data_IF_119908755227
#
_entry.id   IF_119908755227
#
_cell.length_a   1.000
_cell.length_b   1.000
_cell.length_c   1.000
_cell.angle_alpha   90.00
_cell.angle_beta   90.00
_cell.angle_gamma   90.00
#
_symmetry.space_group_name_H-M   'P 1'
#
loop_
_entity.id
_entity.type
_entity.pdbx_description
1 polymer ?
#
# COMPACT_ATOMS: atom_id res chain seq x y z
N UNK A 1 -22.31 -19.23 48.49
CA UNK A 1 -21.83 -18.26 47.21
C UNK A 1 -21.63 -18.82 45.82
N UNK A 2 -22.66 -18.06 44.93
CA UNK A 2 -22.28 -18.86 43.88
C UNK A 2 -21.12 -18.18 43.05
N UNK A 3 -20.00 -19.16 42.38
CA UNK A 3 -19.15 -18.06 41.96
C UNK A 3 -19.24 -16.83 40.86
N UNK A 4 -19.01 -16.57 40.59
CA UNK A 4 -19.60 -15.56 39.41
C UNK A 4 -19.33 -16.05 38.55
N UNK A 5 -20.21 -16.33 37.05
CA UNK A 5 -19.94 -17.17 36.28
C UNK A 5 -18.48 -16.82 35.46
N UNK A 6 -17.65 -17.83 35.23
CA UNK A 6 -16.26 -17.30 34.28
C UNK A 6 -16.65 -16.46 33.10
N UNK A 7 -15.72 -15.42 32.82
CA UNK A 7 -15.85 -14.46 31.69
C UNK A 7 -15.96 -15.77 30.35
N UNK A 8 -15.11 -16.30 30.23
CA UNK A 8 -15.16 -17.66 28.86
C UNK A 8 -16.27 -18.82 28.90
N UNK A 9 -17.23 -18.70 29.81
CA UNK A 9 -18.32 -19.73 29.91
C UNK A 9 -19.15 -19.31 28.22
N UNK A 10 -19.40 -18.34 27.97
CA UNK A 10 -19.72 -18.25 26.42
C UNK A 10 -19.37 -18.79 25.09
N UNK A 11 -18.15 -19.36 25.59
CA UNK A 11 -17.13 -20.21 24.57
C UNK A 11 -17.90 -21.65 24.38
N UNK A 12 -18.99 -22.29 25.42
CA UNK A 12 -19.44 -23.33 25.30
C UNK A 12 -20.67 -22.74 24.16
N UNK A 13 -21.59 -21.84 24.44
CA UNK A 13 -22.60 -21.26 23.87
C UNK A 13 -21.88 -20.62 22.41
N UNK A 14 -20.99 -20.70 21.81
CA UNK A 14 -20.29 -20.22 20.47
C UNK A 14 -19.44 -21.24 20.26
N UNK A 15 -20.34 -22.50 20.44
CA UNK A 15 -19.47 -23.93 19.91
C UNK A 15 -18.18 -24.01 19.69
N UNK A 16 -16.97 -22.79 20.25
CA UNK A 16 -15.69 -23.28 20.21
C UNK A 16 -15.29 -24.15 21.10
N UNK A 17 -16.39 -24.84 22.56
CA UNK A 17 -15.83 -25.98 23.23
C UNK A 17 -16.98 -26.70 23.52
N UNK A 18 -16.92 -28.05 23.42
CA UNK A 18 -17.38 -28.42 24.52
C UNK A 18 -17.37 -28.15 26.15
N UNK A 19 -18.86 -28.80 26.67
CA UNK A 19 -18.83 -28.75 27.99
C UNK A 19 -17.77 -29.28 28.54
N UNK A 20 -17.74 -31.05 28.33
CA UNK A 20 -16.28 -31.06 28.75
C UNK A 20 -15.07 -30.65 28.65
N UNK A 21 -14.86 -30.04 27.63
CA UNK A 21 -13.53 -29.70 27.24
C UNK A 21 -13.19 -28.20 28.32
N UNK A 22 -14.65 -27.59 28.31
CA UNK A 22 -14.55 -26.45 29.50
C UNK A 22 -14.42 -27.05 30.72
N UNK A 23 -14.80 -28.00 30.88
CA UNK A 23 -14.44 -28.50 32.46
C UNK A 23 -13.01 -29.04 32.69
N UNK A 24 -12.54 -29.51 31.75
CA UNK A 24 -11.11 -30.17 31.94
C UNK A 24 -10.26 -28.63 31.54
N UNK A 25 -10.65 -27.72 30.42
CA UNK A 25 -9.78 -26.35 30.84
C UNK A 25 -9.54 -25.64 32.36
N UNK A 26 -10.63 -26.16 33.17
CA UNK A 26 -10.84 -25.06 34.07
C UNK A 26 -10.10 -26.39 35.78
N UNK A 27 -9.97 -27.62 35.14
CA UNK A 27 -9.29 -28.77 36.18
C UNK A 27 -7.76 -28.27 35.52
N UNK A 28 -7.28 -28.22 34.59
CA UNK A 28 -6.12 -27.95 33.98
C UNK A 28 -5.69 -26.82 34.67
N UNK A 29 -6.55 -25.84 34.68
CA UNK A 29 -5.75 -24.48 35.14
C UNK A 29 -5.65 -24.23 36.60
N UNK A 30 -6.89 -25.02 37.40
CA UNK A 30 -6.29 -24.75 38.71
C UNK A 30 -5.41 -25.80 39.19
N UNK A 31 -5.29 -27.26 38.45
CA UNK A 31 -4.10 -28.11 38.71
C UNK A 31 -2.46 -27.53 38.70
N UNK A 32 -2.44 -26.43 37.49
CA UNK A 32 -1.28 -25.80 37.31
C UNK A 32 -1.24 -24.27 38.04
N UNK A 33 -2.35 -24.12 38.44
CA UNK A 33 -2.21 -22.53 38.93
C UNK A 33 -2.10 -21.63 37.63
N UNK A 34 -2.54 -21.57 37.11
CA UNK A 34 -1.88 -20.99 35.44
C UNK A 34 -3.87 -19.93 35.44
N UNK A 35 -3.74 -18.93 34.61
CA UNK A 35 -4.92 -18.51 34.28
C UNK A 35 -6.00 -19.36 33.42
N UNK A 36 -6.67 -19.65 33.64
CA UNK A 36 -7.88 -20.16 32.24
C UNK A 36 -7.49 -19.99 31.16
N UNK A 37 -7.29 -18.62 30.78
CA UNK A 37 -6.91 -17.58 29.26
C UNK A 37 -5.75 -18.28 28.92
N UNK A 38 -4.69 -18.80 29.77
CA UNK A 38 -3.23 -19.29 29.00
C UNK A 38 -3.33 -20.49 28.73
N UNK A 39 -4.21 -21.47 29.14
CA UNK A 39 -4.51 -22.86 28.91
C UNK A 39 -5.70 -23.07 27.79
N UNK A 40 -6.98 -22.43 27.85
CA UNK A 40 -7.56 -22.42 26.65
C UNK A 40 -6.55 -22.02 25.06
N UNK A 41 -5.75 -20.56 25.30
CA UNK A 41 -4.86 -20.66 23.99
C UNK A 41 -3.95 -21.26 23.74
N UNK A 42 -3.04 -22.02 25.01
CA UNK A 42 -2.01 -22.90 24.78
C UNK A 42 -2.35 -24.21 24.26
N UNK A 43 -3.16 -24.97 25.55
CA UNK A 43 -3.37 -25.77 25.44
C UNK A 43 -4.58 -26.65 24.27
N UNK A 44 -5.79 -25.81 24.32
CA UNK A 44 -7.09 -26.03 23.60
C UNK A 44 -7.05 -25.44 22.17
N UNK A 45 -5.67 -24.49 21.97
CA UNK A 45 -5.08 -23.80 20.48
C UNK A 45 -6.63 -22.96 20.11
N UNK A 46 -7.24 -22.69 20.83
CA UNK A 46 -8.19 -21.68 20.70
C UNK A 46 -7.34 -20.08 19.96
N UNK A 47 -8.16 -19.25 18.72
CA UNK A 47 -7.35 -18.07 18.46
C UNK A 47 -7.82 -17.10 19.77
N UNK A 48 -7.21 -16.09 19.67
CA UNK A 48 -7.26 -14.53 20.26
C UNK A 48 -7.93 -14.12 19.94
N UNK A 49 -9.00 -13.93 18.69
CA UNK A 49 -10.30 -13.80 18.80
C UNK A 49 -11.20 -14.32 19.08
N UNK A 50 -11.22 -15.74 18.82
CA UNK A 50 -12.33 -16.07 19.44
C UNK A 50 -12.60 -15.61 20.68
N UNK A 51 -11.82 -15.71 22.28
CA UNK A 51 -11.31 -15.35 23.12
C UNK A 51 -11.81 -14.09 23.74
N UNK A 52 -11.38 -12.72 22.30
CA UNK A 52 -11.82 -11.46 22.78
C UNK A 52 -13.34 -11.45 22.44
N UNK A 53 -13.92 -11.93 21.52
CA UNK A 53 -15.27 -11.91 20.60
C UNK A 53 -16.24 -12.37 22.20
N UNK A 54 -16.04 -13.39 22.89
CA UNK A 54 -16.41 -13.71 23.76
C UNK A 54 -16.77 -12.76 25.12
N UNK A 55 -15.55 -12.68 25.27
CA UNK A 55 -15.49 -11.55 26.41
C UNK A 55 -15.87 -10.22 26.09
N UNK A 56 -15.97 -9.56 24.58
CA UNK A 56 -16.88 -8.24 24.35
C UNK A 56 -18.09 -8.43 24.39
N UNK A 57 -18.51 -9.76 24.31
CA UNK A 57 -20.12 -9.83 24.50
C UNK A 57 -20.70 -9.82 25.94
N UNK A 58 -19.13 -10.58 26.65
CA UNK A 58 -19.77 -10.80 28.13
C UNK A 58 -19.67 -9.54 28.63
N UNK A 59 -18.71 -8.57 28.38
CA UNK A 59 -18.58 -6.75 29.24
C UNK A 59 -19.14 -5.52 28.80
N UNK A 60 -20.02 -6.06 27.48
CA UNK A 60 -20.78 -5.21 26.56
C UNK A 60 -19.50 -3.98 26.13
N UNK A 61 -18.65 -4.21 25.74
CA UNK A 61 -17.24 -3.29 25.34
C UNK A 61 -16.60 -3.74 24.17
N UNK A 62 -16.13 -2.85 23.38
CA UNK A 62 -15.42 -3.54 21.76
C UNK A 62 -14.09 -4.10 22.25
N UNK A 63 -13.77 -4.91 21.63
CA UNK A 63 -11.73 -5.64 22.13
C UNK A 63 -11.05 -4.62 21.23
N UNK A 64 -9.50 -4.96 22.21
CA UNK A 64 -8.44 -4.67 21.43
C UNK A 64 -7.54 -5.85 21.76
N UNK A 65 -6.91 -5.87 20.43
CA UNK A 65 -5.68 -6.90 20.75
C UNK A 65 -4.12 -6.27 20.19
N UNK A 66 -3.38 -6.77 21.27
CA UNK A 66 -1.99 -6.60 21.17
C UNK A 66 -1.25 -6.38 19.48
N UNK A 67 -0.73 -5.05 19.10
CA UNK A 67 -0.25 -5.26 18.04
C UNK A 67 1.03 -4.06 18.19
N UNK A 68 2.06 -4.53 17.93
CA UNK A 68 3.63 -4.27 18.41
C UNK A 68 3.75 -2.82 17.36
N UNK A 69 2.74 -2.64 16.25
CA UNK A 69 2.85 -1.54 15.41
C UNK A 69 1.88 -0.50 15.76
N UNK A 70 1.44 -0.18 16.91
CA UNK A 70 0.79 0.63 17.36
C UNK A 70 1.32 2.06 18.10
N UNK A 71 1.79 2.63 17.18
CA UNK A 71 1.74 3.54 18.40
C UNK A 71 1.37 4.46 19.71
N UNK A 72 1.40 3.61 20.67
CA UNK A 72 0.95 4.72 22.31
C UNK A 72 1.83 5.80 22.27
N UNK A 73 0.85 7.32 22.57
CA UNK A 73 1.48 8.24 22.45
C UNK A 73 2.46 8.30 24.13
N UNK A 74 3.48 9.03 23.80
CA UNK A 74 4.49 9.08 25.15
C UNK A 74 3.49 9.53 26.39
N UNK A 75 2.96 10.76 26.28
CA UNK A 75 2.13 11.35 27.45
C UNK A 75 1.21 10.08 28.23
N UNK A 76 0.87 9.13 27.63
CA UNK A 76 -0.38 8.28 28.77
C UNK A 76 1.00 7.43 29.41
N UNK A 77 1.69 7.29 28.60
CA UNK A 77 2.36 5.79 29.94
C UNK A 77 3.80 6.35 30.12
N UNK A 78 4.57 7.42 29.99
CA UNK A 78 5.07 8.14 30.66
C UNK A 78 5.00 8.65 32.02
N UNK A 79 5.76 7.80 32.99
CA UNK A 79 5.46 8.11 34.46
C UNK A 79 4.66 6.88 35.16
N UNK A 80 4.39 6.28 34.21
CA UNK A 80 3.29 4.81 34.77
C UNK A 80 4.05 3.64 35.31
N UNK A 81 3.75 2.87 36.63
CA UNK A 81 4.43 2.24 37.73
C UNK A 81 4.37 0.97 36.76
N UNK A 82 5.24 -0.22 36.19
CA UNK A 82 5.08 -1.21 35.20
C UNK A 82 4.28 -2.54 36.20
N UNK A 83 5.01 -2.48 37.56
CA UNK A 83 4.38 -3.16 38.91
C UNK A 83 2.77 -3.41 38.67
N UNK A 84 2.10 -1.79 39.45
CA UNK A 84 0.47 -1.38 39.54
C UNK A 84 -0.17 -2.34 38.39
N UNK A 85 0.34 -1.72 37.02
CA UNK A 85 -0.21 -2.07 35.43
C UNK A 85 -0.55 -3.53 35.30
N UNK A 86 0.65 -4.27 35.95
CA UNK A 86 0.51 -5.82 36.00
C UNK A 86 -0.48 -6.42 36.66
N UNK A 87 -0.89 -6.02 38.16
CA UNK A 87 -1.46 -6.07 39.04
C UNK A 87 -2.87 -5.60 38.77
N UNK A 88 -3.16 -4.60 38.14
CA UNK A 88 -4.55 -4.23 37.88
C UNK A 88 -4.84 -4.69 36.23
N UNK A 89 -3.81 -5.57 35.40
CA UNK A 89 -4.38 -5.66 34.43
C UNK A 89 -5.10 -4.83 33.54
N UNK A 90 -4.12 -3.51 33.44
CA UNK A 90 -4.56 -2.39 32.16
C UNK A 90 -3.25 -1.40 31.46
N UNK A 91 -3.83 -1.33 30.15
CA UNK A 91 -3.13 -0.34 29.53
C UNK A 91 -3.50 0.73 28.93
N UNK A 92 -3.01 1.91 28.50
CA UNK A 92 -3.58 2.87 28.02
C UNK A 92 -2.66 2.81 26.32
N UNK A 93 -3.99 2.64 25.41
CA UNK A 93 -3.49 1.91 24.07
C UNK A 93 -3.37 3.32 23.18
N UNK A 94 -4.05 4.54 23.33
CA UNK A 94 -4.54 5.23 22.30
C UNK A 94 -5.19 6.40 23.13
N UNK A 95 -5.25 8.12 22.34
CA UNK A 95 -5.99 8.94 22.94
C UNK A 95 -6.46 9.19 21.56
N UNK A 96 -8.11 9.87 21.41
CA UNK A 96 -8.91 10.14 20.07
C UNK A 96 -9.37 11.66 20.29
N UNK A 97 -9.05 12.07 20.39
CA UNK A 97 -9.31 13.70 20.80
C UNK A 97 -8.76 13.92 22.05
N UNK A 98 -10.18 14.22 22.75
CA UNK A 98 -10.20 14.29 24.36
C UNK A 98 -11.00 12.54 25.07
N UNK A 99 -10.57 11.87 24.35
CA UNK A 99 -10.83 10.45 25.21
C UNK A 99 -9.54 9.54 24.60
N UNK A 100 -9.37 8.73 26.00
CA UNK A 100 -8.43 7.65 26.57
C UNK A 100 -9.00 6.47 26.35
N UNK A 101 -8.50 5.63 24.97
CA UNK A 101 -8.90 4.37 24.91
C UNK A 101 -7.92 3.42 25.75
N UNK A 102 -8.09 2.58 26.88
CA UNK A 102 -7.58 1.90 27.63
C UNK A 102 -7.87 0.37 27.52
N UNK A 103 -7.24 -0.38 27.42
CA UNK A 103 -7.07 -1.63 27.47
C UNK A 103 -7.18 -2.16 28.94
N UNK A 104 -8.01 -3.23 28.99
CA UNK A 104 -8.16 -3.61 30.75
C UNK A 104 -8.62 -5.25 30.60
N UNK A 105 -8.28 -6.15 31.02
CA UNK A 105 -8.23 -7.33 31.43
C UNK A 105 -10.08 -7.36 31.94
N UNK A 106 -9.97 -7.09 32.89
CA UNK A 106 -11.45 -6.86 33.86
C UNK A 106 -11.63 -5.14 33.19
N UNK A 107 -12.81 -4.96 32.16
CA UNK A 107 -13.11 -3.01 32.08
C UNK A 107 -14.14 -3.01 33.21
N UNK A 108 -15.05 -4.09 33.95
CA UNK A 108 -15.86 -3.42 35.12
C UNK A 108 -15.74 -3.29 36.23
N UNK A 109 -14.19 -3.74 36.27
CA UNK A 109 -13.38 -3.51 37.84
C UNK A 109 -13.89 -2.21 37.99
N UNK A 110 -14.35 -1.76 39.39
CA UNK A 110 -14.76 0.22 39.80
C UNK A 110 -13.04 0.43 40.66
N UNK A 111 -12.34 -0.50 40.93
CA UNK A 111 -10.63 -0.27 41.16
C UNK A 111 -9.86 0.17 40.45
N UNK A 112 -9.85 -0.56 39.17
CA UNK A 112 -9.44 -0.61 37.74
C UNK A 112 -9.72 1.04 37.24
N UNK A 113 -10.81 1.29 37.38
CA UNK A 113 -11.44 2.70 36.84
C UNK A 113 -11.40 3.61 37.74
N UNK A 114 -11.19 3.48 39.19
CA UNK A 114 -10.73 4.44 39.85
C UNK A 114 -9.37 4.84 39.94
N UNK A 115 -8.67 3.88 39.70
CA UNK A 115 -7.33 4.66 39.51
C UNK A 115 -6.70 4.62 37.97
N UNK A 116 -7.31 4.42 37.21
CA UNK A 116 -7.66 4.57 35.70
C UNK A 116 -7.47 6.37 35.42
N UNK A 117 -8.70 6.60 36.45
CA UNK A 117 -8.97 8.37 36.86
C UNK A 117 -8.19 9.02 37.67
N UNK A 118 -7.24 8.57 38.40
CA UNK A 118 -6.33 9.09 39.07
C UNK A 118 -4.99 9.26 38.66
N UNK A 119 -4.53 8.18 37.51
CA UNK A 119 -3.31 7.92 36.69
C UNK A 119 -3.07 8.93 35.79
N UNK A 120 -4.29 8.81 34.59
CA UNK A 120 -4.21 9.50 33.59
C UNK A 120 -5.04 10.70 33.63
N UNK A 121 -4.93 11.80 33.08
CA UNK A 121 -5.34 12.73 32.81
C UNK A 121 -6.19 12.81 31.51
N UNK A 122 -7.26 12.81 31.26
CA UNK A 122 -8.45 12.98 30.60
C UNK A 122 -9.74 13.41 30.46
N UNK A 123 -10.31 13.71 29.38
CA UNK A 123 -11.80 14.43 29.77
C UNK A 123 -12.94 13.22 29.69
N UNK A 124 -12.69 12.06 28.66
CA UNK A 124 -13.33 10.77 28.75
C UNK A 124 -12.26 9.50 28.48
N UNK A 125 -13.28 8.59 28.76
CA UNK A 125 -12.33 7.26 29.17
C UNK A 125 -13.09 6.64 28.21
N UNK A 126 -12.78 5.61 27.11
CA UNK A 126 -13.33 4.41 26.51
C UNK A 126 -12.85 2.91 26.76
N UNK A 127 -12.99 2.29 27.57
CA UNK A 127 -12.58 0.68 28.06
C UNK A 127 -12.65 0.41 26.99
N UNK A 128 -11.37 -0.95 26.67
CA UNK A 128 -11.72 -1.99 25.51
C UNK A 128 -11.05 -3.46 26.40
N UNK A 129 -12.07 -4.46 25.84
CA UNK A 129 -11.55 -5.24 26.77
C UNK A 129 -10.18 -6.01 25.64
N UNK A 130 -9.12 -6.78 26.63
CA UNK A 130 -7.56 -6.98 26.24
C UNK A 130 -7.71 -8.22 26.75
N UNK A 131 -6.65 -9.15 26.24
CA UNK A 131 -6.05 -10.40 26.73
C UNK A 131 -5.25 -10.01 28.26
N UNK A 132 -5.17 -10.96 28.92
CA UNK A 132 -4.29 -10.36 29.83
C UNK A 132 -2.59 -10.89 28.83
N UNK A 133 -2.44 -11.47 28.57
CA UNK A 133 -1.11 -11.67 27.88
C UNK A 133 -0.81 -10.77 26.89
N UNK A 134 -2.10 -10.05 26.32
CA UNK A 134 -1.57 -8.84 25.41
C UNK A 134 -1.16 -7.48 26.12
N UNK A 135 -2.14 -7.42 27.23
CA UNK A 135 -1.66 -6.42 28.31
C UNK A 135 -0.39 -6.49 28.59
N UNK A 136 -0.12 -7.62 28.93
CA UNK A 136 1.52 -7.61 29.35
C UNK A 136 2.65 -7.40 28.77
N UNK A 137 2.19 -7.47 27.35
CA UNK A 137 3.23 -7.72 25.65
C UNK A 137 2.87 -6.37 25.99
N UNK A 138 2.11 -5.23 25.90
CA UNK A 138 1.98 -3.40 26.69
C UNK A 138 3.15 -3.36 27.42
N UNK A 139 3.11 -3.97 28.67
CA UNK A 139 3.60 -3.08 29.46
C UNK A 139 5.81 -3.29 29.46
N UNK A 140 5.91 -4.68 28.74
CA UNK A 140 6.72 -4.88 28.63
C UNK A 140 7.40 -4.04 26.98
N UNK A 141 6.64 -4.13 26.11
CA UNK A 141 7.21 -2.76 25.45
C UNK A 141 7.48 -1.54 25.36
N UNK A 142 6.16 -0.84 26.00
CA UNK A 142 6.37 0.27 26.75
C UNK A 142 6.74 0.74 26.96
N UNK A 143 7.24 0.23 28.75
CA UNK A 143 7.72 0.40 29.97
C UNK A 143 9.08 0.07 29.89
N UNK A 144 9.88 -0.84 29.20
CA UNK A 144 11.04 -1.30 29.77
C UNK A 144 12.28 0.10 29.46
N UNK A 145 11.90 0.97 29.30
CA UNK A 145 12.63 1.73 29.26
C UNK A 145 11.89 3.13 29.65
N UNK A 146 12.49 4.37 29.68
CA UNK A 146 12.03 5.41 29.70
C UNK A 146 11.87 6.38 28.39
N UNK A 147 10.61 6.81 28.89
CA UNK A 147 9.61 6.78 27.40
C UNK A 147 10.40 7.57 26.38
N UNK A 148 11.69 8.29 26.22
CA UNK A 148 12.73 8.86 24.83
C UNK A 148 13.27 7.80 24.58
N UNK A 149 13.48 6.76 25.41
CA UNK A 149 14.43 5.71 25.02
C UNK A 149 13.92 4.30 24.73
N UNK A 150 12.36 4.49 24.54
CA UNK A 150 12.14 3.11 23.74
C UNK A 150 11.66 3.16 22.00
N UNK A 151 12.74 1.92 21.70
CA UNK A 151 13.27 1.85 20.63
C UNK A 151 12.51 0.47 19.80
N UNK A 152 12.14 -0.42 20.75
CA UNK A 152 11.62 -1.68 19.98
C UNK A 152 10.54 -1.46 18.64
N UNK A 153 9.48 -0.94 19.27
CA UNK A 153 8.46 -0.71 18.72
C UNK A 153 8.52 0.09 16.81
N UNK A 154 9.42 0.97 17.02
CA UNK A 154 10.30 1.85 15.86
C UNK A 154 10.32 0.62 14.92
N UNK A 155 11.62 -0.48 15.53
CA UNK A 155 12.19 -1.03 14.61
C UNK A 155 11.18 -1.87 13.35
N UNK A 156 9.99 -2.18 13.70
CA UNK A 156 8.78 -3.40 13.34
C UNK A 156 8.37 -2.42 12.47
N UNK A 157 7.65 -1.00 13.01
CA UNK A 157 6.87 -0.06 11.69
C UNK A 157 7.86 0.11 10.67
N UNK A 158 9.20 0.42 10.77
CA UNK A 158 10.03 0.85 9.53
C UNK A 158 10.29 0.10 9.00
N UNK A 159 10.88 -1.29 9.30
CA UNK A 159 10.72 -2.87 9.02
C UNK A 159 9.61 -2.85 7.97
N UNK A 160 8.52 -2.79 8.45
CA UNK A 160 6.90 -3.08 7.66
C UNK A 160 6.75 -1.58 6.84
N UNK A 161 7.31 -0.74 6.75
CA UNK A 161 7.28 0.48 5.78
C UNK A 161 8.12 -0.06 4.61
N UNK A 162 9.97 -0.41 5.16
CA UNK A 162 10.56 -0.49 4.19
C UNK A 162 9.83 -1.55 3.07
N UNK A 163 9.08 -2.94 3.91
CA UNK A 163 8.46 -4.20 2.68
C UNK A 163 8.00 -3.74 2.17
N UNK A 164 6.69 -3.05 2.54
CA UNK A 164 5.75 -2.46 2.03
C UNK A 164 6.25 -1.43 0.72
N UNK A 165 7.21 -0.47 0.85
CA UNK A 165 8.01 0.24 0.18
C UNK A 165 8.68 -0.42 -1.80
N UNK A 166 9.22 -1.68 -0.76
CA UNK A 166 9.86 -2.93 -1.79
C UNK A 166 9.00 -3.49 -2.53
N UNK A 167 7.63 -4.01 -2.60
CA UNK A 167 6.49 -4.31 -3.08
C UNK A 167 6.39 -3.33 -4.07
N UNK A 168 6.26 -2.05 -3.66
CA UNK A 168 5.40 -1.03 -4.58
C UNK A 168 6.67 -0.55 -5.73
N UNK A 169 7.52 -0.59 -5.09
CA UNK A 169 8.80 -0.57 -6.35
C UNK A 169 8.93 -1.88 -7.04
N UNK A 170 8.24 -3.04 -6.87
CA UNK A 170 8.61 -4.38 -7.70
C UNK A 170 7.30 -4.01 -8.53
N UNK A 171 6.05 -3.40 -8.37
CA UNK A 171 4.80 -3.05 -9.26
C UNK A 171 4.94 -2.41 -9.90
N UNK A 172 5.89 -0.80 -9.49
CA UNK A 172 6.17 -0.06 -10.72
C UNK A 172 7.12 -0.73 -11.42
N UNK A 173 8.34 -1.32 -11.09
CA UNK A 173 8.91 -2.24 -12.06
C UNK A 173 8.55 -3.02 -13.29
N UNK A 174 7.08 -3.83 -12.58
CA UNK A 174 6.35 -4.96 -13.47
C UNK A 174 5.61 -3.77 -14.34
N UNK A 175 5.22 -2.63 -14.26
CA UNK A 175 4.41 -1.32 -15.15
C UNK A 175 5.16 -1.32 -15.47
N UNK A 176 6.69 -0.61 -15.63
CA UNK A 176 7.54 -0.14 -16.71
C UNK A 176 7.97 -1.26 -17.78
N UNK A 177 7.96 -2.73 -17.57
CA UNK A 177 8.36 -3.24 -18.15
C UNK A 177 6.66 -4.02 -18.89
N UNK A 178 6.06 -3.66 -18.44
CA UNK A 178 4.33 -3.29 -19.77
C UNK A 178 4.40 -2.39 -20.57
N UNK A 179 5.15 -1.21 -20.11
CA UNK A 179 5.35 0.14 -21.07
C UNK A 179 6.12 -0.04 -22.17
N UNK A 180 7.20 -0.78 -21.48
CA UNK A 180 8.34 -1.45 -22.52
C UNK A 180 7.98 -2.84 -23.67
N UNK A 181 6.86 -3.24 -23.42
CA UNK A 181 6.11 -4.59 -24.14
C UNK A 181 5.09 -3.85 -25.18
N UNK A 182 4.76 -2.24 -24.65
CA UNK A 182 3.73 -1.89 -25.55
C UNK A 182 4.48 -1.24 -26.61
N UNK A 183 5.59 -0.84 -26.24
CA UNK A 183 6.28 -0.06 -27.25
C UNK A 183 6.72 -0.78 -28.57
N UNK A 184 7.50 -1.99 -27.97
CA UNK A 184 7.97 -3.08 -28.60
C UNK A 184 6.86 -3.46 -29.58
N UNK A 185 5.63 -3.96 -29.28
CA UNK A 185 4.35 -4.17 -29.80
C UNK A 185 4.41 -3.47 -30.79
N UNK A 186 4.05 -2.13 -30.55
CA UNK A 186 3.89 -0.63 -31.25
C UNK A 186 4.83 -0.43 -32.50
N UNK A 187 6.08 -0.52 -32.11
CA UNK A 187 7.02 -1.02 -33.06
C UNK A 187 6.43 -2.15 -34.52
N UNK A 188 6.04 -3.04 -33.70
CA UNK A 188 6.20 -3.94 -35.13
C UNK A 188 4.79 -4.01 -35.52
N UNK A 189 3.63 -3.21 -35.25
CA UNK A 189 2.37 -2.14 -35.68
C UNK A 189 2.93 -1.26 -36.79
N UNK A 190 4.26 -0.92 -36.10
CA UNK A 190 4.41 0.27 -37.13
C UNK A 190 5.44 -0.42 -38.22
N UNK A 191 6.06 -1.08 -38.26
CA UNK A 191 6.51 -1.87 -39.39
C UNK A 191 5.78 -1.89 -40.58
N UNK A 192 4.64 -3.27 -39.80
CA UNK A 192 3.49 -3.73 -40.22
C UNK A 192 2.60 -3.20 -41.33
N UNK A 193 2.26 -1.64 -40.49
CA UNK A 193 1.44 -0.87 -41.83
C UNK A 193 2.12 0.02 -42.54
N UNK A 194 3.09 0.51 -42.34
CA UNK A 194 4.19 1.12 -43.12
C UNK A 194 4.47 0.29 -44.31
N UNK A 195 4.60 -1.37 -44.29
CA UNK A 195 4.82 -2.74 -45.52
C UNK A 195 3.48 -2.61 -45.48
N UNK A 196 2.43 -2.49 -45.58
CA UNK A 196 1.02 -2.35 -46.34
C UNK A 196 1.19 -0.89 -47.59
N UNK A 197 1.71 0.16 -46.57
CA UNK A 197 1.56 1.09 -47.68
C UNK A 197 2.42 1.60 -48.29
N UNK A 198 3.71 0.73 -48.62
CA UNK A 198 4.50 0.39 -49.54
C UNK A 198 3.91 -0.51 -50.45
N UNK A 199 3.30 -1.81 -50.06
CA UNK A 199 2.90 -2.48 -50.98
C UNK A 199 2.06 -2.13 -51.70
N UNK A 200 1.10 -0.72 -51.20
CA UNK A 200 -0.07 -0.31 -52.16
C UNK A 200 0.87 0.75 -53.06
N UNK A 201 1.98 1.42 -52.47
CA UNK A 201 2.52 2.69 -53.58
C UNK A 201 3.50 1.46 -54.54
N UNK A 202 3.65 0.46 -54.68
CA UNK A 202 4.28 -0.36 -55.50
C UNK A 202 3.06 -1.04 -56.72
N UNK A 203 2.37 -1.19 -56.24
CA UNK A 203 1.25 -1.43 -57.13
C UNK A 203 0.88 -0.23 -58.65
N UNK A 204 1.26 0.70 -58.31
CA UNK A 204 1.15 2.02 -58.82
C UNK A 204 2.64 2.13 -59.79
N UNK A 205 3.80 1.48 -59.18
CA UNK A 205 5.12 1.41 -59.98
C UNK A 205 5.44 0.81 -60.73
N UNK A 206 5.06 0.36 -61.99
CA UNK A 206 5.46 -0.32 -63.18
C UNK A 206 6.58 -1.31 -63.35
N UNK A 207 7.68 0.19 -62.97
CA UNK A 207 9.03 -0.21 -63.75
C UNK A 207 10.14 -0.40 -63.02
N UNK A 208 9.72 -0.59 -61.47
CA UNK A 208 10.44 -1.20 -60.85
C UNK A 208 10.88 -2.59 -60.23
N UNK A 209 12.40 -2.84 -59.83
CA UNK A 209 12.69 -4.37 -59.49
C UNK A 209 11.78 -4.85 -58.11
N UNK A 210 11.11 -4.24 -57.14
CA UNK A 210 9.83 -4.97 -56.05
C UNK A 210 9.00 -4.54 -56.55
N UNK A 211 8.56 -4.24 -57.79
CA UNK A 211 7.20 -4.44 -58.24
C UNK A 211 6.77 -5.52 -58.32
N UNK A 212 7.21 -6.67 -58.38
CA UNK A 212 6.94 -8.27 -58.87
C UNK A 212 6.64 -8.34 -57.47
N UNK A 213 6.95 -8.46 -56.27
CA UNK A 213 7.24 -8.43 -54.37
C UNK A 213 6.08 -8.19 -54.34
N UNK A 214 4.99 -7.27 -54.65
CA UNK A 214 3.76 -6.56 -53.77
C UNK A 214 3.56 -7.63 -52.87
N UNK A 215 2.16 -8.60 -53.34
CA UNK A 215 1.72 -9.53 -52.81
C UNK A 215 2.85 -10.10 -51.96
N UNK A 216 3.98 -10.20 -51.41
CA UNK A 216 4.62 -11.27 -50.29
C UNK A 216 4.90 -9.90 -49.31
N UNK A 217 5.18 -8.47 -49.67
CA UNK A 217 5.49 -7.39 -48.96
C UNK A 217 4.01 -7.09 -48.14
N UNK A 218 3.35 -7.44 -48.79
CA UNK A 218 1.62 -6.65 -48.10
C UNK A 218 1.44 -8.26 -46.91
N UNK A 219 1.83 -9.47 -47.73
CA UNK A 219 1.10 -10.49 -46.52
C UNK A 219 2.49 -10.55 -45.24
N UNK A 220 3.76 -10.35 -45.56
CA UNK A 220 4.10 -9.43 -44.77
C UNK A 220 3.92 -8.39 -43.78
N UNK A 221 3.35 -7.52 -44.61
CA UNK A 221 2.92 -6.04 -43.54
C UNK A 221 1.54 -7.03 -42.44
N UNK A 222 0.45 -7.03 -42.99
CA UNK A 222 -0.59 -7.37 -42.65
C UNK A 222 -0.37 -8.72 -41.30
N UNK A 223 0.90 -9.61 -41.34
CA UNK A 223 1.28 -10.32 -39.93
C UNK A 223 1.81 -10.03 -39.54
N UNK A 224 2.61 -8.84 -39.68
CA UNK A 224 3.08 -7.95 -38.58
C UNK A 224 2.09 -7.28 -37.91
N UNK A 225 1.51 -6.49 -38.76
CA UNK A 225 0.33 -5.82 -38.07
C UNK A 225 0.03 -6.11 -37.12
N UNK A 226 -1.21 -7.38 -37.74
CA UNK A 226 -2.01 -8.77 -36.62
C UNK A 226 -1.30 -8.76 -35.51
N UNK A 227 0.10 -8.88 -35.62
CA UNK A 227 0.86 -9.54 -34.41
C UNK A 227 0.91 -8.48 -33.06
N UNK A 228 1.50 -7.48 -34.00
CA UNK A 228 1.54 -5.88 -33.24
C UNK A 228 0.62 -5.64 -32.60
N UNK A 229 -0.49 -5.37 -33.21
CA UNK A 229 -1.43 -5.03 -32.91
C UNK A 229 -2.73 -5.72 -31.61
N UNK A 230 -2.38 -7.32 -31.75
CA UNK A 230 -2.88 -8.68 -30.66
C UNK A 230 -2.39 -8.42 -29.71
N UNK A 231 -0.70 -8.23 -29.35
CA UNK A 231 0.23 -7.93 -28.18
C UNK A 231 0.27 -7.16 -27.64
N UNK A 232 -0.17 -5.21 -28.58
CA UNK A 232 -0.50 -4.38 -28.14
C UNK A 232 -2.10 -4.46 -27.50
N UNK A 233 -2.97 -4.76 -27.62
CA UNK A 233 -4.34 -5.19 -27.50
C UNK A 233 -4.68 -5.84 -26.10
N UNK A 234 -3.15 -6.84 -26.18
CA UNK A 234 -2.74 -7.70 -24.95
C UNK A 234 -2.80 -7.14 -23.70
N UNK A 235 -1.74 -6.46 -24.21
CA UNK A 235 -1.18 -5.22 -23.16
C UNK A 235 -2.21 -4.34 -22.36
N UNK A 236 -2.84 -3.78 -23.51
CA UNK A 236 -4.01 -2.53 -23.45
C UNK A 236 -5.28 -3.47 -22.28
N UNK A 237 -5.70 -4.51 -22.52
CA UNK A 237 -6.78 -5.25 -21.77
C UNK A 237 -6.39 -6.12 -20.50
N UNK A 238 -5.14 -6.16 -20.60
CA UNK A 238 -4.46 -7.30 -19.38
C UNK A 238 -4.51 -5.89 -18.41
N UNK A 239 -5.67 -4.74 -17.58
CA UNK A 239 -5.81 -4.04 -17.03
C UNK A 239 -4.69 -2.77 -16.69
N UNK A 240 -4.09 -2.64 -17.82
CA UNK A 240 -3.74 -1.08 -17.39
C UNK A 240 -4.77 -0.20 -16.43
N UNK A 241 -5.91 -0.83 -16.31
CA UNK A 241 -6.63 -0.19 -15.67
C UNK A 241 -5.81 -0.96 -13.99
N UNK A 242 -4.60 0.18 -13.60
CA UNK A 242 -5.31 0.35 -12.16
C UNK A 242 -5.17 2.24 -11.77
N UNK A 243 -5.36 2.62 -10.90
CA UNK A 243 -5.74 4.28 -10.49
C UNK A 243 -4.38 4.69 -10.82
N UNK A 244 -3.43 4.16 -11.10
CA UNK A 244 -1.71 3.91 -11.34
C UNK A 244 -1.64 5.84 -10.75
N UNK A 245 -2.10 6.65 -11.48
CA UNK A 245 -1.76 7.98 -11.31
C UNK A 245 -2.61 8.16 -9.84
N UNK A 246 -3.50 8.16 -9.39
CA UNK A 246 -4.00 8.41 -7.81
C UNK A 246 -3.44 7.52 -7.14
N UNK A 247 -2.65 6.15 -7.29
CA UNK A 247 -1.83 5.53 -6.75
C UNK A 247 0.12 5.98 -6.46
N UNK A 248 0.16 6.53 -7.74
CA UNK A 248 1.50 7.24 -7.33
C UNK A 248 1.45 8.41 -6.81
N UNK A 249 0.22 9.24 -6.86
CA UNK A 249 0.02 9.96 -6.30
C UNK A 249 -0.17 10.10 -4.84
N UNK A 250 -0.56 9.11 -4.35
CA UNK A 250 -0.75 8.39 -2.97
C UNK A 250 0.70 8.00 -2.51
N UNK A 251 0.98 7.29 -2.96
CA UNK A 251 2.48 6.51 -2.44
C UNK A 251 3.88 7.94 -2.48
N UNK A 252 3.70 8.92 -3.48
CA UNK A 252 4.53 9.82 -3.72
C UNK A 252 4.10 10.19 -2.80
N UNK A 253 3.44 11.02 -2.52
CA UNK A 253 2.77 11.89 -1.15
C UNK A 253 2.34 11.26 0.14
N UNK A 254 2.68 10.31 0.12
CA UNK A 254 2.64 9.39 1.61
C UNK A 254 4.22 9.28 1.96
N UNK A 255 5.37 8.69 0.94
CA UNK A 255 6.49 9.29 1.10
C UNK A 255 7.21 10.79 1.27
N UNK A 256 6.55 10.94 0.52
CA UNK A 256 7.38 13.14 1.04
C UNK A 256 6.86 13.53 2.62
N UNK A 257 5.47 12.80 2.74
CA UNK A 257 5.16 12.87 3.81
C UNK A 257 6.23 12.41 4.83
N UNK A 258 6.15 11.45 4.93
CA UNK A 258 6.94 10.68 5.39
C UNK A 258 8.59 11.05 5.37
N UNK A 259 8.94 11.87 4.45
CA UNK A 259 10.78 11.99 4.26
C UNK A 259 10.76 13.72 5.40
N UNK A 260 9.54 14.22 5.09
CA UNK A 260 9.31 15.59 6.01
C UNK A 260 8.80 15.46 7.64
N UNK A 261 8.28 14.62 7.43
CA UNK A 261 7.49 13.95 8.80
C UNK A 261 8.82 13.59 9.76
N UNK A 262 10.48 13.11 9.46
CA UNK A 262 11.59 13.28 10.19
C UNK A 262 12.16 14.26 10.00
N UNK A 263 12.20 15.26 9.37
CA UNK A 263 12.94 16.65 9.94
C UNK A 263 12.43 17.76 10.89
N UNK A 264 11.11 17.43 11.57
CA UNK A 264 10.20 18.16 12.32
C UNK A 264 10.00 17.45 13.53
N UNK A 265 10.28 17.89 15.09
CA UNK A 265 10.39 17.25 15.69
C UNK A 265 8.52 17.16 16.46
N UNK A 266 7.75 18.19 16.38
CA UNK A 266 6.88 18.04 17.56
C UNK A 266 5.15 18.64 16.88
N UNK A 267 4.97 17.11 16.16
CA UNK A 267 3.52 17.07 15.86
C UNK A 267 2.72 15.79 16.07
N UNK A 268 2.13 15.35 16.63
CA UNK A 268 1.55 14.27 16.80
C UNK A 268 0.64 13.91 15.40
N UNK A 269 0.77 12.67 14.82
CA UNK A 269 0.41 12.62 13.92
C UNK A 269 -0.70 12.13 13.55
N UNK A 270 -1.96 13.15 13.01
CA UNK A 270 -3.07 12.32 12.45
C UNK A 270 -3.29 12.09 11.03
N UNK A 271 -3.60 11.00 10.91
CA UNK A 271 -3.22 10.13 9.54
C UNK A 271 -4.32 11.56 8.21
N UNK A 272 -3.75 12.17 7.05
CA UNK A 272 -4.54 13.23 6.43
C UNK A 272 -5.95 12.24 5.44
N UNK A 273 -5.28 11.05 5.24
CA UNK A 273 -6.26 10.38 4.16
C UNK A 273 -6.81 9.28 5.08
N UNK A 274 -7.50 8.75 4.35
CA UNK A 274 -8.29 6.85 4.68
C UNK A 274 -6.98 6.49 4.09
N UNK A 275 -6.14 6.68 3.36
CA UNK A 275 -5.24 5.49 3.02
C UNK A 275 -4.06 4.29 3.65
N UNK A 276 -4.29 3.22 3.42
CA UNK A 276 -3.26 2.47 4.19
C UNK A 276 -2.04 2.96 4.31
N UNK A 277 -1.47 3.53 3.33
CA UNK A 277 -0.14 4.24 3.51
C UNK A 277 -0.25 5.64 3.78
N UNK A 278 -0.94 6.24 4.25
CA UNK A 278 -0.84 7.49 4.95
C UNK A 278 -1.10 7.10 6.78
N UNK A 279 -2.16 6.38 6.64
CA UNK A 279 -1.94 5.44 8.13
C UNK A 279 -0.82 4.83 8.54
N UNK A 280 -0.49 4.18 7.90
CA UNK A 280 0.65 3.33 7.62
C UNK A 280 1.85 4.38 8.12
N UNK A 281 2.11 5.67 7.06
CA UNK A 281 2.96 6.40 7.28
C UNK A 281 2.57 7.44 8.83
N UNK A 282 1.54 7.65 9.59
CA UNK A 282 0.85 8.22 10.62
C UNK A 282 1.35 7.27 11.58
N UNK A 283 1.41 5.95 11.92
CA UNK A 283 1.68 5.66 12.91
C UNK A 283 3.22 5.31 13.30
N UNK A 284 4.20 5.81 12.43
CA UNK A 284 5.28 6.25 12.72
C UNK A 284 5.93 7.56 13.45
N UNK A 285 6.12 7.30 14.86
CA UNK A 285 6.81 8.67 15.44
C UNK A 285 7.77 9.73 14.91
N UNK A 286 7.30 10.48 15.07
CA UNK A 286 8.42 11.75 14.80
C UNK A 286 9.16 11.77 15.00
N UNK A 287 10.70 12.10 15.01
CA UNK A 287 11.81 12.18 15.84
C UNK A 287 13.00 12.89 14.98
N UNK A 288 14.02 14.42 15.56
CA UNK A 288 14.42 14.85 14.52
C UNK A 288 15.70 13.98 13.80
N UNK A 289 16.33 14.49 13.22
CA UNK A 289 17.78 13.40 12.75
C UNK A 289 19.01 14.09 13.44
N UNK A 290 18.54 15.54 14.06
CA UNK A 290 20.18 15.83 14.73
C UNK A 290 19.62 15.31 15.93
N UNK A 291 20.27 14.16 16.53
CA UNK A 291 20.92 13.25 17.83
C UNK A 291 22.47 13.32 18.21
N UNK A 292 23.23 13.68 19.22
CA UNK A 292 24.65 13.56 19.64
C UNK A 292 24.63 11.79 19.83
N UNK A 293 26.01 11.84 19.60
CA UNK A 293 26.05 10.44 19.41
C UNK A 293 26.16 9.48 20.79
N UNK A 294 25.66 9.21 21.79
CA UNK A 294 25.43 8.62 22.91
C UNK A 294 24.12 8.21 23.34
N UNK A 295 23.33 7.01 23.61
CA UNK A 295 24.46 5.40 23.40
C UNK A 295 24.63 4.82 22.27
N UNK A 296 25.56 3.72 21.94
CA UNK A 296 25.17 2.68 21.08
C UNK A 296 24.20 1.86 20.48
N UNK A 297 23.38 1.93 21.36
CA UNK A 297 22.31 1.67 20.92
C UNK A 297 21.45 1.91 19.96
N UNK A 298 21.59 3.35 19.91
CA UNK A 298 20.18 4.12 18.93
C UNK A 298 21.66 4.60 17.47
N UNK A 299 22.72 3.80 17.54
CA UNK A 299 23.12 3.86 16.07
C UNK A 299 22.88 2.75 15.07
N UNK A 300 22.68 1.57 15.56
CA UNK A 300 21.72 0.66 14.86
C UNK A 300 20.51 1.60 14.53
N UNK A 301 19.82 1.99 15.00
CA UNK A 301 18.07 2.42 15.05
C UNK A 301 18.45 3.95 13.66
N UNK A 302 19.56 4.53 13.82
CA UNK A 302 19.98 5.62 13.32
C UNK A 302 20.00 5.04 11.71
N UNK A 303 21.05 4.14 11.76
CA UNK A 303 21.62 3.63 10.19
C UNK A 303 20.22 2.95 9.82
N UNK A 304 19.08 2.38 10.13
CA UNK A 304 18.05 1.81 9.50
C UNK A 304 16.89 2.97 9.47
N UNK A 305 16.98 3.72 9.81
CA UNK A 305 16.16 5.22 9.55
C UNK A 305 17.03 5.72 8.36
N UNK A 306 18.00 5.89 7.61
CA UNK A 306 18.56 6.60 6.91
C UNK A 306 18.41 5.99 5.83
N UNK A 307 18.40 4.23 5.94
CA UNK A 307 18.27 3.55 4.67
C UNK A 307 16.87 3.39 4.44
N UNK A 308 15.77 3.84 5.40
CA UNK A 308 13.83 4.16 5.14
C UNK A 308 13.68 5.27 4.49
N UNK A 309 14.57 6.16 4.88
CA UNK A 309 14.51 7.54 4.05
C UNK A 309 15.22 7.06 2.79
N UNK A 310 16.66 6.63 2.49
CA UNK A 310 16.56 5.96 1.41
C UNK A 310 15.92 5.55 0.14
N UNK A 311 14.84 4.48 1.51
CA UNK A 311 14.43 3.64 0.31
C UNK A 311 12.75 4.28 -0.06
N UNK A 312 12.68 5.25 0.52
CA UNK A 312 11.42 6.47 0.36
C UNK A 312 11.65 7.40 -0.74
N UNK A 313 12.99 7.89 -0.71
CA UNK A 313 13.79 8.60 -2.00
C UNK A 313 14.01 8.10 -3.12
N UNK A 314 14.04 6.79 -3.20
CA UNK A 314 14.04 5.90 -4.11
C UNK A 314 12.85 5.34 -4.86
N UNK A 315 11.75 5.18 -4.02
CA UNK A 315 10.64 4.90 -4.14
C UNK A 315 9.60 6.25 -4.96
N UNK A 316 10.28 7.25 -4.46
CA UNK A 316 9.33 8.82 -5.01
C UNK A 316 9.97 8.57 -6.62
N UNK A 317 11.53 8.66 -6.45
CA UNK A 317 11.95 8.39 -8.18
C UNK A 317 11.59 7.02 -8.88
N UNK A 318 11.35 5.99 -8.66
CA UNK A 318 10.87 5.19 -9.00
C UNK A 318 9.42 5.48 -9.50
N UNK A 319 8.05 6.50 -8.79
CA UNK A 319 7.76 6.73 -9.16
C UNK A 319 6.91 7.63 -10.39
N UNK A 320 8.15 8.55 -9.77
CA UNK A 320 8.66 9.55 -11.26
C UNK A 320 9.11 9.01 -12.36
N UNK A 321 9.93 7.77 -12.51
CA UNK A 321 10.18 7.25 -13.65
C UNK A 321 9.19 6.36 -14.28
N UNK A 322 8.51 5.87 -13.49
CA UNK A 322 6.93 5.24 -14.15
C UNK A 322 6.59 5.93 -14.96
N UNK A 323 6.05 7.65 -14.43
CA UNK A 323 5.20 8.51 -14.86
C UNK A 323 5.50 9.11 -16.25
N UNK A 324 7.17 9.35 -16.31
CA UNK A 324 7.73 9.62 -17.66
C UNK A 324 7.58 8.02 -18.68
N UNK A 325 7.89 7.08 -18.02
CA UNK A 325 8.02 6.00 -18.75
C UNK A 325 6.49 5.82 -19.91
N UNK A 326 5.57 6.22 -18.91
CA UNK A 326 3.78 6.75 -19.50
C UNK A 326 3.89 7.18 -20.19
N UNK A 327 4.08 8.63 -20.21
CA UNK A 327 4.13 10.18 -21.11
C UNK A 327 5.07 9.18 -22.66
N UNK A 328 6.44 8.96 -21.95
CA UNK A 328 6.99 8.75 -23.43
C UNK A 328 6.77 7.13 -24.56
N UNK A 329 5.93 6.40 -23.62
CA UNK A 329 4.71 5.91 -24.82
C UNK A 329 3.58 6.48 -25.33
N UNK A 330 3.13 7.30 -24.47
CA UNK A 330 2.20 7.85 -25.27
C UNK A 330 2.41 9.17 -26.09
N UNK A 331 3.52 9.71 -26.15
CA UNK A 331 4.20 10.60 -27.01
C UNK A 331 4.96 9.92 -27.96
N UNK A 332 5.17 8.70 -28.34
CA UNK A 332 5.52 7.70 -29.14
C UNK A 332 4.32 7.71 -30.08
N UNK A 333 2.82 7.10 -29.40
CA UNK A 333 1.66 6.95 -30.09
C UNK A 333 1.25 8.12 -30.70
N UNK A 334 1.52 9.54 -30.39
CA UNK A 334 0.97 10.64 -31.20
C UNK A 334 1.85 10.47 -31.95
N UNK A 335 3.17 10.76 -32.02
CA UNK A 335 4.09 10.77 -33.10
C UNK A 335 3.87 10.13 -34.47
N UNK A 336 3.58 8.73 -34.15
CA UNK A 336 3.45 7.48 -35.16
C UNK A 336 2.23 8.01 -36.34
N UNK A 337 0.66 8.17 -34.94
CA UNK A 337 -0.42 8.47 -35.82
C UNK A 337 -0.55 9.73 -36.61
N UNK A 338 0.40 10.70 -36.36
CA UNK A 338 -0.02 11.99 -37.12
C UNK A 338 1.19 11.48 -38.34
N UNK A 339 2.00 10.78 -38.36
CA UNK A 339 2.87 10.21 -39.40
C UNK A 339 1.83 9.61 -40.31
N UNK A 340 1.34 8.52 -39.76
CA UNK A 340 0.90 7.49 -40.37
C UNK A 340 -0.99 8.21 -41.12
N UNK A 341 -1.27 9.03 -40.19
CA UNK A 341 -2.80 10.09 -40.98
C UNK A 341 -1.60 10.66 -41.87
N UNK A 342 -0.78 11.60 -41.98
CA UNK A 342 0.22 12.34 -42.81
C UNK A 342 0.43 11.85 -44.27
N UNK A 343 0.69 10.16 -44.17
CA UNK A 343 1.18 8.85 -45.14
C UNK A 343 0.16 9.10 -45.60
N UNK A 344 -0.98 8.41 -45.00
CA UNK A 344 -2.45 8.37 -46.06
C UNK A 344 -2.75 9.45 -46.73
N UNK A 345 -3.27 10.33 -46.34
CA UNK A 345 -3.27 11.42 -47.06
C UNK A 345 -2.71 11.81 -48.38
N UNK A 346 -1.07 11.84 -48.04
CA UNK A 346 -0.22 11.75 -48.89
C UNK A 346 -0.21 10.53 -50.64
N UNK A 347 -0.44 9.32 -49.79
CA UNK A 347 -0.94 8.76 -50.97
C UNK A 347 -1.93 8.90 -51.70
N UNK A 348 -2.61 8.99 -50.87
CA UNK A 348 -4.76 9.30 -51.20
C UNK A 348 -4.64 10.21 -52.62
N UNK A 349 -3.65 11.41 -52.01
CA UNK A 349 -3.72 12.73 -53.06
C UNK A 349 -2.86 12.31 -54.48
N UNK A 350 -1.66 11.50 -54.11
CA UNK A 350 -0.40 11.42 -55.21
C UNK A 350 -1.06 10.41 -56.07
N UNK A 351 -1.52 8.83 -55.46
CA UNK A 351 -1.84 8.24 -56.72
C UNK A 351 -3.44 7.83 -57.03
N UNK A 352 -4.17 8.64 -56.60
CA UNK A 352 -5.71 9.00 -56.87
C UNK A 352 -6.62 7.69 -56.71
N UNK A 353 -8.03 7.69 -57.19
CA UNK A 353 -8.51 6.89 -56.82
C UNK A 353 -8.40 5.71 -57.42
N UNK A 354 -7.69 4.23 -56.58
CA UNK A 354 -7.54 3.53 -56.97
C UNK A 354 -8.47 2.26 -56.06
N UNK A 355 -8.59 1.21 -56.65
CA UNK A 355 -9.25 0.12 -56.50
C UNK A 355 -9.05 -0.01 -54.93
N UNK A 356 -8.24 -0.02 -54.28
CA UNK A 356 -7.28 -0.61 -53.33
C UNK A 356 -7.14 0.42 -52.30
N UNK A 357 -8.36 1.85 -52.25
CA UNK A 357 -7.94 2.74 -51.86
C UNK A 357 -8.93 2.58 -50.40
N UNK A 358 -9.69 1.57 -49.94
CA UNK A 358 -9.76 1.16 -48.50
C UNK A 358 -8.49 0.93 -47.43
N UNK A 359 -7.10 0.87 -48.01
CA UNK A 359 -6.20 0.61 -47.33
C UNK A 359 -5.99 2.45 -46.91
N UNK A 360 -5.52 3.18 -47.53
CA UNK A 360 -5.21 4.20 -47.09
C UNK A 360 -6.13 4.59 -46.20
N UNK A 361 -7.39 4.35 -46.06
CA UNK A 361 -8.66 4.91 -45.26
C UNK A 361 -8.26 4.06 -43.91
N UNK A 362 -8.04 2.45 -44.25
CA UNK A 362 -7.38 1.71 -42.80
C UNK A 362 -6.65 2.32 -42.16
N UNK A 363 -5.42 3.16 -42.93
CA UNK A 363 -4.54 3.72 -42.70
C UNK A 363 -4.35 5.19 -41.70
N UNK A 364 -5.20 5.76 -42.48
CA UNK A 364 -5.60 7.25 -41.61
C UNK A 364 -6.29 6.69 -40.13
N UNK A 365 -7.29 5.64 -40.25
CA UNK A 365 -7.92 5.51 -39.15
C UNK A 365 -7.05 4.33 -38.28
N UNK A 366 -6.29 3.78 -38.30
CA UNK A 366 -5.50 3.72 -37.72
C UNK A 366 -4.16 4.41 -37.06
N UNK A 367 -4.03 5.50 -37.59
CA UNK A 367 -3.37 6.28 -37.20
C UNK A 367 -4.07 7.51 -35.97
N UNK A 368 -5.28 7.96 -36.31
CA UNK A 368 -6.75 8.46 -35.53
C UNK A 368 -6.60 8.07 -34.39
N UNK A 369 -6.68 6.13 -34.69
CA UNK A 369 -6.61 5.61 -33.11
C UNK A 369 -5.77 5.85 -31.81
N UNK A 370 -4.61 5.58 -32.78
CA UNK A 370 -2.76 5.86 -32.38
C UNK A 370 -2.94 7.14 -31.79
N UNK A 371 -3.42 8.08 -32.23
CA UNK A 371 -3.58 9.62 -32.08
C UNK A 371 -4.44 9.70 -30.77
N UNK A 372 -5.47 9.34 -30.74
CA UNK A 372 -6.09 8.80 -29.71
C UNK A 372 -5.98 8.70 -28.39
N UNK A 373 -5.22 7.58 -28.66
CA UNK A 373 -4.73 6.24 -27.43
C UNK A 373 -3.44 7.36 -26.93
N UNK A 374 -2.83 7.47 -27.68
CA UNK A 374 -1.24 8.25 -27.03
C UNK A 374 -2.03 9.74 -26.52
N UNK A 375 -2.96 10.49 -26.89
CA UNK A 375 -3.49 11.60 -25.74
C UNK A 375 -3.62 11.08 -24.54
N UNK A 376 -4.38 9.87 -24.45
CA UNK A 376 -5.12 9.22 -23.03
C UNK A 376 -3.93 8.49 -22.56
N UNK A 377 -2.77 8.17 -23.21
CA UNK A 377 -1.63 8.22 -22.10
C UNK A 377 -1.00 9.11 -21.63
N UNK A 378 -0.62 10.05 -22.63
CA UNK A 378 0.26 11.29 -22.64
C UNK A 378 -0.43 12.45 -21.15
N UNK A 379 -1.85 12.88 -21.23
CA UNK A 379 -2.58 13.96 -20.73
C UNK A 379 -2.47 13.79 -19.60
N UNK A 380 -2.74 12.13 -18.63
CA UNK A 380 -2.62 12.24 -17.78
C UNK A 380 -1.50 12.72 -16.52
N UNK A 381 0.07 12.41 -17.62
CA UNK A 381 0.62 12.81 -16.86
C UNK A 381 1.27 14.25 -16.60
N UNK A 382 0.99 15.16 -17.81
CA UNK A 382 0.82 16.38 -17.63
C UNK A 382 0.07 17.01 -16.76
N UNK A 383 -1.17 16.60 -16.35
CA UNK A 383 -2.00 16.89 -15.10
C UNK A 383 -1.22 16.86 -14.47
N UNK A 384 -0.44 15.96 -13.31
CA UNK A 384 0.85 15.67 -12.78
C UNK A 384 2.15 16.81 -12.35
N UNK A 385 0.94 17.53 -11.05
CA UNK A 385 2.21 18.66 -11.02
C UNK A 385 3.47 18.28 -9.77
N UNK A 386 3.51 17.47 -9.58
CA UNK A 386 4.19 16.86 -8.35
C UNK A 386 5.40 16.21 -8.78
N UNK A 387 6.56 16.93 -8.02
CA UNK A 387 7.89 16.47 -8.17
C UNK A 387 8.77 17.87 -7.54
N UNK A 388 9.69 16.94 -7.14
CA UNK A 388 11.30 17.61 -6.64
C UNK A 388 11.46 18.90 -7.51
N UNK A 389 11.75 19.95 -7.38
CA UNK A 389 12.04 20.98 -8.56
C UNK A 389 10.32 21.59 -9.14
N UNK A 390 9.32 21.45 -8.82
CA UNK A 390 8.48 22.25 -9.33
C UNK A 390 7.43 22.36 -8.08
N UNK A 391 7.38 23.70 -7.69
CA UNK A 391 6.47 24.04 -6.48
C UNK A 391 5.00 23.74 -6.37
N UNK A 392 5.06 22.95 -5.03
CA UNK A 392 3.43 22.83 -4.56
C UNK A 392 3.38 23.83 -4.01
N UNK A 393 1.98 24.63 -4.90
CA UNK A 393 1.18 25.32 -3.96
C UNK A 393 0.02 25.89 -5.05
N UNK A 394 -1.41 25.92 -4.46
CA UNK A 394 -1.84 25.29 -3.13
C UNK A 394 -2.95 23.76 -2.96
#
# INVERSE_FOLDING_TARGET
MNPEPSPYAGLVDSGHLSPAQWQAAQESASRRQIPVERVLLRDFGLSRCALLEVLSRHYACPFVQYDERLPVPTSLFAGLDPKMLRAEAWFPVRQLGDTVVVAAAVPDSPTMRAQVCTTLSAANYEFRVALREDIHWYIQDYLHAAAPLLIGIERTGLAYWRNTMALWRTKLAAHRTAHARARTSMKLLRWGLAMVALAHVLTHLRDNILSPYYLPILVVGIVLAAIGLFDYLQVRGSRMDLPCQKELIRITAANVRFTERYHLAERPCQAQDDTHLARLAATIPPYCSIIPPVPASKERTYLARERNMLAAQRTIASSHRTSYARARTGLSLIRTGVAFIGLGIAIHKMLGVSPYGFTEYLLMGAGVLMLVDGLIWYLPVRRLKYGIGREIKP
#
